data_IF_640890814453
#
_entry.id   IF_640890814453
#
_cell.length_a   1.000
_cell.length_b   1.000
_cell.length_c   1.000
_cell.angle_alpha   90.00
_cell.angle_beta   90.00
_cell.angle_gamma   90.00
#
_symmetry.space_group_name_H-M   'P 1'
#
loop_
_entity.id
_entity.type
_entity.pdbx_description
1 polymer ?
#
# COMPACT_ATOMS: atom_id res chain seq x y z
N UNK A 1 -14.91 -35.28 -14.17
CA UNK A 1 -14.81 -34.08 -15.15
C UNK A 1 -13.66 -33.11 -14.12
N UNK A 2 -13.19 -32.94 -15.17
CA UNK A 2 -11.51 -31.98 -15.21
C UNK A 2 -12.42 -30.21 -14.34
N UNK A 3 -11.40 -29.98 -13.43
CA UNK A 3 -11.98 -28.59 -12.66
C UNK A 3 -10.89 -27.63 -13.72
N UNK A 4 -11.77 -26.48 -13.69
CA UNK A 4 -10.31 -25.66 -14.40
C UNK A 4 -10.35 -24.64 -13.70
N UNK A 5 -9.61 -23.78 -13.50
CA UNK A 5 -9.03 -22.51 -12.57
C UNK A 5 -9.70 -21.36 -13.28
N UNK A 6 -10.60 -20.66 -12.63
CA UNK A 6 -11.70 -19.90 -12.67
C UNK A 6 -11.14 -18.58 -12.72
N UNK A 7 -9.49 -18.32 -12.81
CA UNK A 7 -8.91 -17.13 -12.62
C UNK A 7 -8.16 -17.02 -14.11
N UNK A 8 -7.83 -18.35 -14.69
CA UNK A 8 -6.60 -18.42 -15.79
C UNK A 8 -7.59 -19.13 -16.87
N UNK A 9 -8.18 -19.97 -16.38
CA UNK A 9 -8.86 -21.19 -17.58
C UNK A 9 -7.92 -22.56 -17.70
N UNK A 10 -7.08 -22.63 -16.73
CA UNK A 10 -6.26 -23.55 -17.20
C UNK A 10 -6.75 -24.77 -16.28
N UNK A 11 -6.58 -26.25 -16.67
CA UNK A 11 -7.13 -27.52 -16.15
C UNK A 11 -6.19 -27.47 -14.98
N UNK A 12 -7.35 -27.88 -13.47
CA UNK A 12 -6.66 -28.31 -12.06
C UNK A 12 -6.70 -29.89 -11.71
N UNK A 13 -5.90 -30.16 -11.19
CA UNK A 13 -6.12 -31.33 -10.59
C UNK A 13 -7.05 -31.79 -9.40
N UNK A 14 -7.95 -32.85 -9.39
CA UNK A 14 -8.60 -32.72 -8.19
C UNK A 14 -9.00 -31.94 -6.90
N UNK A 15 -7.46 -31.91 -6.74
CA UNK A 15 -7.12 -31.99 -4.97
C UNK A 15 -6.04 -30.98 -5.09
N UNK A 16 -6.06 -30.01 -6.14
CA UNK A 16 -5.44 -28.63 -5.80
C UNK A 16 -5.34 -27.88 -5.07
N UNK A 17 -5.37 -27.37 -4.00
CA UNK A 17 -5.77 -26.25 -3.30
C UNK A 17 -5.97 -24.77 -3.68
N UNK A 18 -4.58 -24.44 -5.02
CA UNK A 18 -4.65 -23.70 -5.45
C UNK A 18 -3.92 -24.00 -6.82
N UNK A 19 -3.88 -22.87 -7.88
CA UNK A 19 -4.11 -23.11 -9.60
C UNK A 19 -2.27 -23.02 -9.67
N UNK A 20 -1.59 -24.02 -10.10
CA UNK A 20 -0.32 -24.28 -10.12
C UNK A 20 0.06 -23.09 -11.52
N UNK A 21 -0.54 -22.88 -12.51
CA UNK A 21 -0.30 -21.52 -13.51
C UNK A 21 -0.07 -20.04 -12.93
N UNK A 22 -1.63 -19.79 -12.19
CA UNK A 22 -1.75 -18.31 -11.46
C UNK A 22 -2.01 -17.98 -9.95
N UNK A 23 -0.98 -19.26 -9.23
CA UNK A 23 -1.06 -18.92 -7.92
C UNK A 23 -1.95 -18.76 -7.32
N UNK A 24 -3.24 -18.54 -7.42
CA UNK A 24 -4.81 -18.09 -7.00
C UNK A 24 -5.48 -19.37 -6.34
N UNK A 25 -5.82 -19.29 -4.87
CA UNK A 25 -6.25 -20.18 -3.97
C UNK A 25 -8.08 -21.45 -5.54
N UNK A 26 -7.93 -21.92 -5.15
CA UNK A 26 -9.30 -22.81 -6.02
C UNK A 26 -10.39 -22.71 -5.01
N UNK A 27 -11.32 -21.80 -5.82
CA UNK A 27 -12.51 -21.82 -4.57
C UNK A 27 -13.12 -23.26 -4.46
N UNK A 28 -12.99 -24.35 -4.67
CA UNK A 28 -13.82 -25.24 -4.91
C UNK A 28 -13.77 -26.56 -3.64
N UNK A 29 -12.57 -26.41 -2.47
CA UNK A 29 -12.73 -27.28 -1.50
C UNK A 29 -13.42 -26.46 -0.24
N UNK A 30 -14.36 -25.97 -0.01
CA UNK A 30 -14.95 -25.56 1.10
C UNK A 30 -16.01 -26.98 1.27
N UNK A 31 -16.09 -28.00 2.04
CA UNK A 31 -16.99 -28.83 2.16
C UNK A 31 -17.38 -27.93 3.46
N UNK A 32 -18.96 -27.45 3.55
CA UNK A 32 -19.34 -26.77 4.89
C UNK A 32 -19.50 -28.33 5.85
N UNK A 33 -19.28 -27.68 6.90
CA UNK A 33 -19.62 -28.10 8.21
C UNK A 33 -20.84 -27.69 8.33
N UNK A 34 -22.37 -28.52 8.30
CA UNK A 34 -23.46 -27.70 9.16
C UNK A 34 -23.49 -27.72 10.65
N UNK A 35 -23.08 -26.73 10.94
CA UNK A 35 -23.94 -26.05 12.35
C UNK A 35 -23.44 -26.82 13.54
N UNK A 36 -23.24 -25.91 14.41
CA UNK A 36 -23.92 -26.17 16.22
C UNK A 36 -23.02 -25.61 17.34
N UNK A 37 -23.53 -24.39 17.65
CA UNK A 37 -22.89 -23.98 19.32
C UNK A 37 -22.32 -23.03 19.09
N UNK A 38 -23.67 -21.95 19.83
CA UNK A 38 -23.08 -20.00 20.30
C UNK A 38 -22.71 -20.57 21.98
N UNK A 39 -22.07 -19.42 21.99
CA UNK A 39 -21.80 -19.16 23.58
C UNK A 39 -20.96 -20.30 24.22
N UNK A 40 -19.35 -20.28 24.04
CA UNK A 40 -18.84 -19.81 25.62
C UNK A 40 -17.41 -18.83 25.48
N UNK A 41 -16.85 -18.49 26.48
CA UNK A 41 -15.73 -17.84 26.89
C UNK A 41 -14.85 -16.58 25.19
N UNK A 42 -15.57 -15.62 25.35
CA UNK A 42 -15.42 -14.43 25.82
C UNK A 42 -14.65 -14.44 26.98
N UNK A 43 -13.71 -14.44 27.91
CA UNK A 43 -12.97 -13.96 29.17
C UNK A 43 -11.59 -14.65 29.59
N UNK A 44 -10.69 -14.33 28.98
CA UNK A 44 -9.30 -14.74 29.50
C UNK A 44 -8.71 -13.41 29.12
N UNK A 45 -8.93 -12.70 29.88
CA UNK A 45 -7.95 -10.79 30.00
C UNK A 45 -6.67 -11.32 30.08
N UNK A 46 -6.15 -10.55 29.29
CA UNK A 46 -5.31 -9.44 29.27
C UNK A 46 -4.25 -9.07 30.56
N UNK A 47 -2.99 -9.32 30.81
CA UNK A 47 -2.16 -9.04 31.00
C UNK A 47 -0.79 -9.58 30.88
N UNK A 48 0.23 -9.45 29.43
CA UNK A 48 1.55 -8.80 29.85
C UNK A 48 2.50 -8.29 28.82
N UNK A 49 3.21 -7.34 29.21
CA UNK A 49 4.00 -6.39 28.63
C UNK A 49 5.17 -7.82 27.50
N UNK A 50 5.47 -7.10 26.56
CA UNK A 50 6.98 -7.67 25.91
C UNK A 50 8.05 -8.13 26.67
N UNK A 51 9.22 -8.97 26.17
CA UNK A 51 10.37 -8.25 25.67
C UNK A 51 11.03 -8.97 24.55
N UNK A 52 11.43 -7.84 23.69
CA UNK A 52 12.60 -8.52 22.61
C UNK A 52 13.76 -9.83 22.91
N UNK A 53 13.90 -10.30 22.11
CA UNK A 53 15.52 -10.78 22.03
C UNK A 53 15.24 -12.83 22.12
N UNK A 54 16.07 -13.28 21.32
CA UNK A 54 16.52 -14.02 21.29
C UNK A 54 15.97 -15.86 20.66
N UNK A 55 15.95 -16.07 19.60
CA UNK A 55 16.69 -16.73 18.75
C UNK A 55 17.31 -16.79 17.41
N UNK A 56 18.66 -16.21 17.09
CA UNK A 56 19.63 -17.47 16.84
C UNK A 56 19.43 -17.48 14.91
N UNK A 57 20.25 -16.55 14.83
CA UNK A 57 21.84 -16.73 14.21
C UNK A 57 21.92 -18.09 14.64
N UNK A 58 21.46 -18.38 12.75
CA UNK A 58 22.36 -19.80 11.94
C UNK A 58 22.95 -18.54 10.43
N UNK A 59 24.25 -18.03 11.26
CA UNK A 59 25.03 -18.10 10.00
C UNK A 59 25.53 -18.78 8.90
N UNK A 60 24.81 -18.43 7.84
CA UNK A 60 25.21 -19.29 6.62
C UNK A 60 25.80 -18.10 5.90
N UNK A 61 27.03 -18.28 5.92
CA UNK A 61 28.59 -17.22 5.27
C UNK A 61 28.54 -16.74 3.98
N UNK A 62 28.48 -15.48 3.82
CA UNK A 62 28.33 -15.31 1.93
C UNK A 62 29.58 -15.49 1.92
N UNK A 63 30.06 -16.69 1.63
CA UNK A 63 31.68 -17.46 1.13
C UNK A 63 31.36 -18.00 -0.13
N UNK A 64 30.20 -17.98 -0.59
CA UNK A 64 29.86 -19.38 -1.97
C UNK A 64 29.13 -17.98 -3.24
N UNK A 65 29.90 -16.63 -3.35
CA UNK A 65 29.44 -16.07 -4.09
C UNK A 65 30.60 -15.33 -4.78
N UNK A 66 31.80 -15.37 -4.80
CA UNK A 66 33.11 -15.03 -5.67
C UNK A 66 33.88 -16.34 -5.86
N UNK A 67 33.34 -16.81 -7.00
CA UNK A 67 34.42 -17.38 -8.35
C UNK A 67 34.09 -17.30 -9.82
N UNK A 68 35.19 -16.48 -10.44
CA UNK A 68 35.09 -16.52 -11.57
C UNK A 68 34.66 -15.21 -12.22
N UNK A 69 35.60 -13.65 -11.89
CA UNK A 69 35.87 -13.24 -13.17
C UNK A 69 37.51 -12.66 -12.78
N UNK A 70 38.30 -13.15 -13.93
CA UNK A 70 39.67 -12.54 -13.70
C UNK A 70 40.10 -11.01 -13.29
N UNK A 71 40.76 -10.65 -13.06
CA UNK A 71 41.57 -9.22 -13.39
C UNK A 71 42.01 -9.27 -14.24
N UNK A 72 42.48 -8.25 -15.31
CA UNK A 72 43.57 -7.62 -14.79
C UNK A 72 43.62 -6.18 -15.07
N UNK A 73 44.44 -5.53 -14.07
CA UNK A 73 45.23 -4.07 -13.94
C UNK A 73 44.86 -3.55 -14.84
N UNK A 74 44.40 -2.30 -15.29
CA UNK A 74 45.09 -0.82 -15.37
C UNK A 74 44.12 0.11 -14.95
N UNK A 75 45.26 1.06 -14.50
CA UNK A 75 44.77 2.54 -14.07
C UNK A 75 44.23 3.10 -15.51
N UNK A 76 42.78 3.94 -14.79
CA UNK A 76 42.08 4.80 -16.15
C UNK A 76 41.33 5.48 -14.82
N UNK A 77 41.17 6.72 -14.92
CA UNK A 77 40.25 8.04 -14.32
C UNK A 77 39.12 7.22 -14.99
N UNK A 78 37.95 7.22 -14.54
CA UNK A 78 36.70 7.45 -15.21
C UNK A 78 36.07 8.42 -14.72
N UNK A 79 35.64 9.38 -15.52
CA UNK A 79 34.80 10.59 -15.42
C UNK A 79 33.47 10.02 -15.11
N UNK A 80 32.74 10.59 -13.95
CA UNK A 80 31.49 10.57 -13.43
C UNK A 80 30.73 11.00 -14.70
N UNK A 81 30.17 9.81 -15.20
CA UNK A 81 29.51 9.86 -16.18
C UNK A 81 27.85 10.56 -15.52
N UNK A 82 27.84 11.99 -15.69
CA UNK A 82 26.80 12.56 -15.30
C UNK A 82 25.32 12.29 -16.59
N UNK A 83 24.94 11.16 -16.49
CA UNK A 83 23.57 10.74 -17.02
C UNK A 83 22.75 11.61 -17.12
N UNK A 84 22.60 13.03 -17.98
CA UNK A 84 21.53 14.15 -18.24
C UNK A 84 20.28 13.19 -17.52
N UNK A 85 19.94 13.17 -16.79
CA UNK A 85 18.59 13.00 -16.14
C UNK A 85 17.46 13.53 -16.95
N UNK A 86 17.21 13.12 -17.70
CA UNK A 86 16.03 13.53 -19.01
C UNK A 86 15.00 14.18 -18.31
N UNK A 87 14.97 15.18 -17.64
CA UNK A 87 13.45 15.01 -16.71
C UNK A 87 12.40 15.32 -17.52
N UNK A 88 11.76 13.94 -17.24
CA UNK A 88 10.34 13.71 -17.68
C UNK A 88 9.19 14.56 -16.85
N UNK A 89 8.78 15.76 -17.60
CA UNK A 89 7.37 15.53 -16.69
C UNK A 89 6.49 14.75 -15.94
N UNK A 90 6.30 14.96 -15.03
CA UNK A 90 5.19 14.27 -14.00
C UNK A 90 3.80 14.14 -14.89
N UNK A 91 3.23 12.83 -14.87
CA UNK A 91 2.22 12.34 -15.97
C UNK A 91 1.09 12.84 -15.35
N UNK A 92 0.11 13.54 -16.21
CA UNK A 92 -1.17 14.32 -16.01
C UNK A 92 -2.13 13.37 -14.97
N UNK A 93 -1.93 12.21 -15.23
CA UNK A 93 -2.61 11.15 -14.16
C UNK A 93 -2.30 11.21 -12.76
N UNK A 94 -1.12 11.94 -12.43
CA UNK A 94 -0.37 11.27 -11.30
C UNK A 94 -0.45 12.49 -10.69
N UNK A 95 -0.36 13.78 -11.25
CA UNK A 95 -0.44 15.41 -11.09
C UNK A 95 -1.84 15.43 -10.24
N UNK A 96 -2.91 14.82 -11.24
CA UNK A 96 -4.37 14.84 -10.68
C UNK A 96 -5.07 14.04 -9.44
N UNK A 97 -4.33 12.83 -9.71
CA UNK A 97 -4.13 11.95 -8.31
C UNK A 97 -3.49 13.07 -7.04
N UNK A 98 -2.44 13.53 -7.56
CA UNK A 98 -1.69 14.07 -6.34
C UNK A 98 -2.83 15.45 -5.97
N UNK A 99 -3.43 16.28 -6.33
CA UNK A 99 -4.39 17.53 -6.41
C UNK A 99 -5.79 16.59 -5.53
N UNK A 100 -6.12 15.70 -5.88
CA UNK A 100 -7.31 15.29 -5.30
C UNK A 100 -6.85 14.49 -3.83
N UNK A 101 -5.72 14.54 -3.73
CA UNK A 101 -4.89 13.65 -2.75
C UNK A 101 -4.94 14.76 -1.51
N UNK A 102 -4.56 15.96 -2.09
CA UNK A 102 -4.45 16.91 -0.84
C UNK A 102 -5.51 17.78 -0.77
N UNK A 103 -6.69 18.44 -1.86
CA UNK A 103 -7.79 18.43 -1.59
C UNK A 103 -8.51 17.64 -0.51
N UNK A 104 -8.47 16.16 -0.86
CA UNK A 104 -9.02 15.55 0.44
C UNK A 104 -8.46 15.47 1.78
N UNK A 105 -6.99 15.75 2.03
CA UNK A 105 -6.62 15.85 3.09
C UNK A 105 -6.68 17.06 3.85
N UNK A 106 -7.39 18.30 2.88
CA UNK A 106 -7.00 19.47 3.39
C UNK A 106 -8.54 19.43 4.17
N UNK A 107 -10.09 18.94 3.13
CA UNK A 107 -10.83 18.72 3.71
C UNK A 107 -11.47 17.97 5.38
N UNK A 108 -10.15 16.68 5.19
CA UNK A 108 -10.29 16.21 6.35
C UNK A 108 -9.38 17.17 7.63
N UNK A 109 -8.50 17.92 7.26
CA UNK A 109 -7.93 19.27 8.45
C UNK A 109 -8.93 19.77 8.65
N UNK A 110 -10.06 20.22 7.61
CA UNK A 110 -10.94 21.48 7.72
C UNK A 110 -12.03 21.02 8.67
N UNK A 111 -12.03 19.79 8.21
CA UNK A 111 -13.33 19.00 9.47
C UNK A 111 -12.86 18.50 10.91
N UNK A 112 -11.66 18.30 11.32
CA UNK A 112 -11.09 18.49 12.47
C UNK A 112 -10.92 19.61 12.81
N UNK A 113 -10.64 20.70 12.45
CA UNK A 113 -10.48 22.33 12.76
C UNK A 113 -11.89 22.52 13.46
N UNK A 114 -12.76 22.23 12.38
CA UNK A 114 -14.54 22.80 12.53
C UNK A 114 -14.56 21.52 14.13
N UNK A 115 -14.81 20.63 14.22
CA UNK A 115 -14.90 19.57 15.41
C UNK A 115 -14.22 20.45 16.83
N UNK A 116 -12.99 20.79 16.32
CA UNK A 116 -12.13 20.96 17.57
C UNK A 116 -13.27 22.41 17.98
N UNK A 117 -13.73 23.57 17.38
CA UNK A 117 -13.90 24.99 17.32
C UNK A 117 -15.31 24.49 18.12
N UNK A 118 -16.17 23.21 17.48
CA UNK A 118 -17.71 23.00 17.91
C UNK A 118 -17.25 22.72 19.55
N UNK A 119 -16.25 22.20 19.91
CA UNK A 119 -15.63 21.57 21.40
C UNK A 119 -15.66 22.74 22.46
N UNK A 120 -15.12 23.82 21.65
CA UNK A 120 -15.21 25.35 22.22
C UNK A 120 -15.94 25.72 22.95
N UNK A 121 -17.16 25.59 21.51
CA UNK A 121 -18.50 26.64 21.53
C UNK A 121 -19.38 25.35 23.00
N UNK A 122 -19.35 24.40 22.80
CA UNK A 122 -19.63 23.80 23.33
C UNK A 122 -19.38 23.48 25.07
N UNK A 123 -18.32 24.45 25.45
CA UNK A 123 -17.78 24.83 26.71
C UNK A 123 -18.63 25.92 27.08
N UNK A 124 -18.89 26.94 26.24
CA UNK A 124 -19.62 28.30 26.50
C UNK A 124 -21.28 27.82 26.29
N UNK A 125 -21.28 26.56 25.90
CA UNK A 125 -23.10 26.60 26.21
C UNK A 125 -23.14 26.09 27.96
N UNK A 126 -22.06 25.54 28.21
CA UNK A 126 -22.04 25.47 30.26
C UNK A 126 -22.35 26.57 31.00
N UNK A 127 -21.72 27.62 30.30
CA UNK A 127 -22.13 29.42 31.01
C UNK A 127 -23.35 29.54 31.31
N UNK A 128 -23.10 30.06 32.55
CA UNK A 128 -24.47 30.47 33.77
C UNK A 128 -25.02 31.56 32.76
N UNK A 129 -24.08 32.03 32.04
CA UNK A 129 -24.90 33.68 31.39
C UNK A 129 -25.85 32.83 30.15
N UNK A 130 -24.93 31.68 29.35
CA UNK A 130 -26.25 30.82 28.83
C UNK A 130 -28.23 30.65 28.67
N UNK A 131 -28.06 30.45 30.25
CA UNK A 131 -29.73 30.25 29.96
C UNK A 131 -30.45 31.74 30.45
N UNK A 132 -29.31 32.68 31.06
CA UNK A 132 -30.13 34.08 31.53
C UNK A 132 -30.08 35.39 30.54
N UNK A 133 -29.02 34.98 29.55
CA UNK A 133 -28.84 36.12 28.46
C UNK A 133 -29.64 35.41 27.06
N UNK A 134 -30.33 35.83 26.46
CA UNK A 134 -30.99 35.59 25.32
C UNK A 134 -30.50 36.40 24.26
N UNK A 135 -29.46 37.51 24.09
CA UNK A 135 -28.61 37.59 23.23
C UNK A 135 -27.51 36.43 23.00
N UNK A 136 -26.65 36.33 23.97
CA UNK A 136 -25.91 35.60 24.29
C UNK A 136 -25.85 34.09 24.15
N UNK A 137 -27.41 33.88 24.53
CA UNK A 137 -28.01 32.44 23.89
C UNK A 137 -27.93 32.52 22.42
N UNK A 138 -28.74 33.34 21.87
CA UNK A 138 -28.77 33.35 20.12
C UNK A 138 -27.70 33.49 19.48
N UNK A 139 -26.80 34.26 20.02
CA UNK A 139 -25.39 34.18 19.44
C UNK A 139 -24.82 32.87 19.33
N UNK A 140 -24.63 31.97 20.12
CA UNK A 140 -23.83 30.90 20.46
C UNK A 140 -24.76 29.53 19.62
N UNK A 141 -26.26 29.81 19.81
CA UNK A 141 -26.98 28.71 18.56
C UNK A 141 -26.56 29.16 17.09
N UNK A 142 -26.77 30.38 16.56
CA UNK A 142 -26.45 30.71 15.52
C UNK A 142 -24.54 30.26 14.67
N UNK A 143 -23.56 30.21 16.11
CA UNK A 143 -22.17 29.59 15.63
C UNK A 143 -22.08 28.05 15.86
N UNK A 144 -22.80 27.63 16.33
CA UNK A 144 -22.96 25.81 16.69
C UNK A 144 -23.65 25.44 15.17
N UNK A 145 -24.89 26.18 14.75
CA UNK A 145 -25.34 26.00 13.56
C UNK A 145 -24.55 26.19 12.65
N UNK A 146 -24.30 27.34 12.37
CA UNK A 146 -23.40 27.18 11.17
C UNK A 146 -21.95 26.83 10.96
N UNK A 147 -21.29 26.14 12.59
CA UNK A 147 -20.33 25.22 12.46
C UNK A 147 -21.16 24.05 11.99
N UNK A 148 -22.61 23.35 12.44
CA UNK A 148 -22.69 22.10 12.06
C UNK A 148 -23.13 22.06 10.64
N UNK A 149 -23.34 23.17 9.91
CA UNK A 149 -23.84 23.25 8.31
C UNK A 149 -22.38 23.39 7.54
N UNK A 150 -21.17 23.78 8.05
CA UNK A 150 -20.08 23.66 7.47
C UNK A 150 -19.14 22.43 7.27
N UNK A 151 -19.31 21.47 8.79
CA UNK A 151 -19.05 20.00 8.70
C UNK A 151 -19.92 19.38 7.91
N UNK A 152 -21.58 19.39 7.77
CA UNK A 152 -22.40 18.68 6.67
C UNK A 152 -22.00 19.02 5.16
N UNK A 153 -21.35 19.59 4.91
CA UNK A 153 -20.86 20.38 3.48
C UNK A 153 -19.61 20.12 3.76
N UNK A 154 -18.48 19.88 4.08
CA UNK A 154 -17.48 19.33 3.79
C UNK A 154 -17.99 17.76 4.29
N UNK A 155 -18.46 16.98 4.98
CA UNK A 155 -18.38 15.42 4.62
C UNK A 155 -19.21 15.12 3.24
N UNK A 156 -20.01 15.69 2.97
CA UNK A 156 -20.65 16.12 1.24
C UNK A 156 -19.46 16.01 0.25
N UNK A 157 -18.79 16.54 0.33
CA UNK A 157 -17.56 16.87 -0.23
C UNK A 157 -16.25 15.84 0.02
N UNK A 158 -16.13 15.85 1.23
CA UNK A 158 -15.12 14.12 1.66
C UNK A 158 -15.71 13.15 0.60
N UNK A 159 -17.50 12.96 0.85
CA UNK A 159 -17.69 11.37 0.11
C UNK A 159 -17.63 11.49 -1.38
N UNK A 160 -17.72 12.57 -1.99
CA UNK A 160 -17.68 12.71 -3.60
C UNK A 160 -16.29 12.57 -4.13
N UNK A 161 -14.98 13.38 -3.25
CA UNK A 161 -14.07 12.51 -3.44
C UNK A 161 -13.53 11.16 -3.07
N UNK A 162 -13.90 10.65 -2.11
CA UNK A 162 -13.46 9.34 -1.68
C UNK A 162 -13.54 8.70 -2.82
N UNK A 163 -14.62 8.45 -3.16
CA UNK A 163 -14.52 7.50 -4.32
C UNK A 163 -13.51 7.89 -5.50
N UNK A 164 -13.18 8.84 -5.63
CA UNK A 164 -12.02 9.12 -6.44
C UNK A 164 -10.67 9.00 -5.69
N UNK A 165 -10.53 8.56 -4.73
CA UNK A 165 -9.30 8.55 -3.95
C UNK A 165 -8.93 7.23 -3.29
N UNK A 166 -9.79 6.27 -3.62
CA UNK A 166 -9.91 5.33 -3.63
C UNK A 166 -8.86 4.13 -4.59
N UNK A 167 -8.77 4.53 -5.62
CA UNK A 167 -7.81 3.53 -6.26
C UNK A 167 -6.20 3.96 -5.90
N UNK A 168 -5.40 2.79 -5.59
CA UNK A 168 -4.10 3.00 -5.05
C UNK A 168 -3.25 4.01 -6.07
N UNK A 169 -2.73 4.78 -5.16
CA UNK A 169 -2.01 5.74 -5.68
C UNK A 169 -1.00 5.03 -7.01
N UNK A 170 -0.51 5.56 -8.51
CA UNK A 170 0.43 5.26 -8.93
C UNK A 170 1.80 4.44 -9.02
N UNK A 171 2.20 5.28 -8.07
CA UNK A 171 4.01 4.89 -7.15
C UNK A 171 3.77 3.54 -6.31
N UNK A 172 2.48 3.59 -5.42
CA UNK A 172 1.71 2.47 -4.65
C UNK A 172 1.76 1.25 -5.66
N UNK A 173 0.71 1.24 -6.75
CA UNK A 173 0.46 -0.05 -7.50
C UNK A 173 1.85 -0.19 -8.12
N UNK A 174 2.81 0.39 -8.41
CA UNK A 174 4.01 0.14 -9.22
C UNK A 174 4.83 -0.77 -8.38
N UNK A 175 5.17 -0.30 -6.43
CA UNK A 175 5.47 -0.78 -5.85
C UNK A 175 5.13 -1.84 -5.03
N UNK A 176 3.74 -2.30 -5.51
CA UNK A 176 3.06 -3.81 -4.92
C UNK A 176 3.42 -4.76 -6.10
N UNK A 177 3.54 -4.06 -7.50
CA UNK A 177 4.09 -4.81 -8.87
C UNK A 177 6.11 -5.60 -8.63
N UNK A 178 6.33 -4.36 -8.10
CA UNK A 178 7.46 -4.77 -7.54
C UNK A 178 8.12 -5.65 -7.16
N UNK A 179 7.20 -5.65 -5.75
CA UNK A 179 7.30 -6.79 -4.47
C UNK A 179 6.47 -8.13 -5.14
N UNK A 180 5.73 -8.20 -6.06
CA UNK A 180 5.16 -9.17 -6.71
C UNK A 180 6.07 -9.96 -7.55
N UNK A 181 7.11 -9.11 -8.25
CA UNK A 181 8.03 -9.37 -9.21
C UNK A 181 9.29 -10.25 -8.36
N UNK A 182 9.51 -9.09 -7.27
CA UNK A 182 10.98 -10.16 -5.95
C UNK A 182 9.92 -11.31 -5.59
N UNK A 183 8.80 -11.64 -5.31
CA UNK A 183 8.42 -12.68 -5.01
C UNK A 183 8.48 -13.82 -5.86
N UNK A 184 8.05 -13.76 -7.13
CA UNK A 184 8.21 -14.44 -8.32
C UNK A 184 9.27 -14.98 -8.66
N UNK A 185 10.64 -14.13 -8.29
CA UNK A 185 11.95 -14.72 -7.91
C UNK A 185 12.01 -15.46 -7.21
N UNK A 186 12.22 -15.19 -5.96
CA UNK A 186 12.35 -15.69 -4.88
C UNK A 186 11.46 -17.15 -5.12
N UNK A 187 10.80 -17.41 -5.43
CA UNK A 187 9.44 -18.82 -4.83
C UNK A 187 10.31 -19.46 -6.62
N UNK A 188 10.53 -18.85 -7.94
CA UNK A 188 10.84 -19.92 -8.91
C UNK A 188 12.44 -19.99 -8.37
N UNK A 189 13.52 -19.51 -7.58
CA UNK A 189 14.47 -19.91 -7.22
C UNK A 189 14.13 -21.37 -6.70
N UNK A 190 12.83 -20.97 -5.35
CA UNK A 190 12.94 -22.26 -4.25
C UNK A 190 12.65 -23.19 -5.53
N UNK A 191 11.95 -23.09 -6.35
CA UNK A 191 11.47 -24.30 -7.54
C UNK A 191 12.24 -25.28 -8.11
N UNK A 192 12.98 -24.37 -8.56
CA UNK A 192 14.77 -24.60 -9.06
C UNK A 192 15.25 -25.69 -8.19
N UNK A 193 15.68 -24.89 -6.94
CA UNK A 193 16.30 -25.75 -6.04
C UNK A 193 15.77 -26.93 -5.98
N UNK A 194 14.22 -26.92 -6.23
CA UNK A 194 13.78 -28.40 -5.72
C UNK A 194 13.67 -29.43 -6.90
N UNK A 195 14.60 -29.13 -8.40
CA UNK A 195 14.75 -29.42 -9.21
C UNK A 195 13.18 -29.58 -9.94
N UNK A 196 11.56 -28.83 -9.73
CA UNK A 196 11.22 -28.72 -9.91
C UNK A 196 10.75 -28.09 -11.27
N UNK A 197 11.83 -27.30 -11.77
CA UNK A 197 11.90 -26.11 -12.93
C UNK A 197 13.08 -26.74 -13.69
N UNK A 198 13.17 -26.90 -15.24
CA UNK A 198 14.10 -27.18 -15.89
C UNK A 198 15.08 -25.59 -15.85
N UNK A 199 16.52 -26.30 -16.34
CA UNK A 199 17.48 -24.71 -16.00
C UNK A 199 17.42 -24.26 -16.67
N UNK A 200 16.91 -24.30 -18.16
CA UNK A 200 16.63 -23.55 -19.23
C UNK A 200 15.71 -22.30 -18.88
N UNK A 201 14.44 -23.22 -18.28
CA UNK A 201 13.36 -22.48 -18.21
C UNK A 201 13.10 -21.59 -16.68
N UNK A 202 14.48 -21.75 -15.53
CA UNK A 202 14.62 -20.84 -15.01
C UNK A 202 15.08 -19.66 -15.26
N UNK A 203 16.57 -19.88 -15.96
CA UNK A 203 17.07 -18.84 -16.75
C UNK A 203 16.50 -17.85 -17.35
N UNK A 204 15.48 -18.24 -18.22
CA UNK A 204 14.91 -17.41 -19.65
C UNK A 204 13.94 -16.70 -18.23
N UNK A 205 12.80 -17.44 -17.37
CA UNK A 205 12.06 -17.02 -16.28
C UNK A 205 12.49 -15.41 -15.36
N UNK A 206 13.93 -16.29 -14.73
CA UNK A 206 14.54 -15.18 -13.69
C UNK A 206 15.07 -14.11 -14.70
N UNK A 207 16.06 -13.99 -15.82
CA UNK A 207 15.85 -13.02 -16.46
C UNK A 207 14.88 -12.05 -16.92
N UNK A 208 13.55 -12.26 -17.50
CA UNK A 208 12.31 -12.35 -17.70
C UNK A 208 11.84 -10.89 -16.50
N UNK A 209 11.84 -11.77 -15.49
CA UNK A 209 11.31 -11.61 -13.95
C UNK A 209 11.92 -10.20 -13.83
N UNK A 210 14.01 -10.68 -14.13
CA UNK A 210 14.69 -9.68 -13.69
C UNK A 210 14.07 -8.10 -14.62
N UNK A 211 14.13 -8.26 -15.52
CA UNK A 211 14.18 -7.15 -16.63
C UNK A 211 12.95 -6.43 -16.53
N UNK A 212 11.91 -7.12 -16.09
CA UNK A 212 10.35 -6.51 -15.44
C UNK A 212 10.41 -5.89 -14.60
N UNK A 213 11.30 -6.37 -13.48
CA UNK A 213 11.30 -5.60 -12.34
C UNK A 213 12.20 -4.37 -12.31
N UNK A 214 13.41 -4.55 -13.18
CA UNK A 214 14.62 -2.98 -13.85
C UNK A 214 13.39 -2.13 -13.99
N UNK A 215 12.64 -2.33 -15.23
CA UNK A 215 11.59 -1.46 -15.76
C UNK A 215 10.79 -0.85 -14.68
N UNK A 216 9.94 -1.62 -14.04
CA UNK A 216 8.65 -0.94 -13.01
C UNK A 216 10.02 -0.09 -11.62
N UNK A 217 11.14 -0.61 -11.53
CA UNK A 217 11.84 0.21 -10.15
C UNK A 217 12.30 1.33 -11.10
N UNK A 218 12.50 1.45 -12.62
CA UNK A 218 12.96 2.83 -13.41
C UNK A 218 11.61 3.71 -12.96
N UNK A 219 10.78 3.63 -13.42
CA UNK A 219 9.58 4.03 -13.52
C UNK A 219 9.08 4.26 -12.19
N UNK A 220 8.55 4.14 -11.18
CA UNK A 220 9.08 4.11 -10.07
C UNK A 220 9.69 5.51 -9.11
N UNK A 221 11.15 5.42 -9.74
CA UNK A 221 11.74 6.48 -9.41
C UNK A 221 11.75 7.73 -10.56
N UNK A 222 11.31 7.37 -11.93
CA UNK A 222 11.24 8.57 -12.65
C UNK A 222 10.12 9.60 -12.11
N UNK A 223 8.95 8.45 -11.76
CA UNK A 223 7.46 8.91 -10.88
C UNK A 223 7.94 10.19 -9.71
N UNK A 224 9.08 9.32 -9.29
CA UNK A 224 9.05 9.74 -7.35
C UNK A 224 10.06 11.18 -7.47
N UNK A 225 10.60 10.97 -8.88
CA UNK A 225 11.61 12.42 -9.13
C UNK A 225 10.63 13.47 -9.51
N UNK A 226 9.89 13.36 -10.67
CA UNK A 226 9.01 14.16 -10.82
C UNK A 226 8.14 14.61 -9.89
N UNK A 227 7.56 14.13 -9.12
CA UNK A 227 6.83 14.60 -8.00
C UNK A 227 7.90 15.49 -7.21
N UNK A 228 8.76 14.95 -7.05
CA UNK A 228 9.79 16.17 -5.81
C UNK A 228 10.14 17.57 -6.36
N UNK A 229 9.90 17.17 -7.81
CA UNK A 229 10.34 18.43 -8.93
C UNK A 229 8.97 19.41 -8.77
N UNK A 230 8.01 18.94 -8.81
CA UNK A 230 6.73 19.32 -9.08
C UNK A 230 6.36 19.78 -7.52
N UNK A 231 6.38 19.56 -6.36
CA UNK A 231 6.19 19.75 -5.09
C UNK A 231 7.13 21.45 -4.99
N UNK A 232 8.33 21.00 -5.69
CA UNK A 232 9.38 22.55 -5.57
C UNK A 232 8.49 23.36 -6.36
N UNK A 233 8.27 23.26 -7.48
CA UNK A 233 7.23 24.47 -7.95
C UNK A 233 5.93 25.16 -7.65
N UNK A 234 5.06 24.46 -6.83
CA UNK A 234 4.20 24.50 -5.92
C UNK A 234 4.57 25.61 -4.76
#
# INVERSE_FOLDING_TARGET
>A
MAKYCVYCGNPLKNDDKFCIICGKPVLASVKKPEKTGVEKAKEIIKERKTPKEKIMEQSISEDDFEVLSEEPDKKGKKKKDVREVVEKPLPFEVKEQMILNIEYNDIKLNKQILVDKLKEIQKALKDPRYDVDEEYNKSINIKVTAIKTLIAELKQKESELEDKVEKPFIVQRIQEDIDTKIFQLKNLSQQHKLHKVDNSSFESLREKYKQEKEVLETERKDLTVGMKLWIKEL
#
